data_IF_399874476687
#
_entry.id   IF_399874476687
#
_cell.length_a   1.000
_cell.length_b   1.000
_cell.length_c   1.000
_cell.angle_alpha   90.00
_cell.angle_beta   90.00
_cell.angle_gamma   90.00
#
_symmetry.space_group_name_H-M   'P 1'
#
loop_
_entity.id
_entity.type
_entity.pdbx_description
1 polymer ?
#
# COMPACT_ATOMS: atom_id res chain seq x y z
N UNK A 1 -10.80 30.40 27.99
CA UNK A 1 -11.27 29.54 27.10
C UNK A 1 -10.69 29.02 25.62
N UNK A 2 -9.93 28.26 25.42
CA UNK A 2 -8.88 27.61 24.52
C UNK A 2 -10.33 26.73 23.70
N UNK A 3 -10.61 27.01 22.17
CA UNK A 3 -11.67 26.28 21.66
C UNK A 3 -10.71 24.66 21.26
N UNK A 4 -11.15 23.60 21.72
CA UNK A 4 -10.97 22.57 21.23
C UNK A 4 -10.92 22.57 19.62
N UNK A 5 -9.48 22.21 18.95
CA UNK A 5 -9.97 22.79 17.45
C UNK A 5 -10.19 20.86 17.30
N UNK A 6 -11.09 21.01 16.56
CA UNK A 6 -11.65 19.55 16.12
C UNK A 6 -10.30 18.52 16.00
N UNK A 7 -9.96 18.06 16.48
CA UNK A 7 -9.10 17.09 16.06
C UNK A 7 -9.58 15.76 15.14
N UNK A 8 -9.58 15.57 14.05
CA UNK A 8 -10.62 14.85 13.61
C UNK A 8 -9.89 13.03 13.87
N UNK A 9 -9.97 12.44 14.04
CA UNK A 9 -9.40 11.00 14.15
C UNK A 9 -8.47 10.39 12.86
N UNK A 10 -7.88 9.52 13.08
CA UNK A 10 -7.24 9.60 12.14
C UNK A 10 -7.85 8.63 11.22
N UNK A 11 -7.95 8.45 9.95
CA UNK A 11 -8.51 7.57 8.90
C UNK A 11 -7.38 6.57 8.75
N UNK A 12 -7.56 5.56 8.72
CA UNK A 12 -6.78 3.67 8.16
C UNK A 12 -7.52 3.62 7.11
N UNK A 13 -6.40 3.86 5.92
CA UNK A 13 -6.60 2.96 4.84
C UNK A 13 -6.00 1.59 4.55
N UNK A 14 -6.51 0.59 4.50
CA UNK A 14 -5.50 -0.58 4.10
C UNK A 14 -5.86 -1.42 2.74
N UNK A 15 -4.72 -1.06 2.34
CA UNK A 15 -4.51 -2.22 0.82
C UNK A 15 -5.25 -3.19 1.25
N UNK A 16 -5.74 -4.12 0.59
CA UNK A 16 -6.66 -5.07 1.44
C UNK A 16 -5.81 -6.66 0.04
N UNK A 17 -5.52 -6.19 -0.82
CA UNK A 17 -4.89 -6.94 -2.06
C UNK A 17 -3.41 -7.44 -1.27
N UNK A 18 -2.66 -5.73 -1.28
CA UNK A 18 -0.98 -6.01 -0.23
C UNK A 18 -1.70 -7.06 1.01
N UNK A 19 -1.87 -6.91 1.43
CA UNK A 19 -2.37 -7.73 2.83
C UNK A 19 -2.18 -9.11 3.11
N UNK A 20 -3.62 -9.11 2.04
CA UNK A 20 -4.14 -10.82 1.71
C UNK A 20 -2.53 -11.67 1.27
N UNK A 21 -2.00 -10.77 0.11
CA UNK A 21 -0.84 -11.93 -0.69
C UNK A 21 0.46 -11.53 0.86
N UNK A 22 0.32 -10.63 1.58
CA UNK A 22 1.55 -10.54 2.44
C UNK A 22 1.27 -11.84 3.53
N UNK A 23 -0.30 -12.00 3.55
CA UNK A 23 -0.19 -12.81 5.28
C UNK A 23 -0.23 -14.14 4.09
N UNK A 24 -1.07 -14.57 3.16
CA UNK A 24 -0.66 -15.59 2.60
C UNK A 24 0.78 -16.03 2.30
N UNK A 25 2.13 -15.17 1.65
CA UNK A 25 3.36 -15.68 1.58
C UNK A 25 4.24 -16.02 2.81
N UNK A 26 3.34 -14.89 3.94
CA UNK A 26 4.80 -14.96 5.30
C UNK A 26 4.37 -16.30 6.47
N UNK A 27 3.37 -16.66 5.76
CA UNK A 27 2.91 -18.14 6.69
C UNK A 27 2.97 -19.43 6.19
N UNK A 28 3.19 -20.32 6.59
CA UNK A 28 3.10 -21.79 6.00
C UNK A 28 1.58 -22.05 5.19
N UNK A 29 1.71 -22.54 4.16
CA UNK A 29 0.36 -23.55 3.45
C UNK A 29 -0.15 -24.26 4.64
N UNK A 30 0.39 -25.09 5.38
CA UNK A 30 0.29 -26.34 6.28
C UNK A 30 -0.77 -25.83 7.33
N UNK A 31 -0.96 -24.56 7.49
CA UNK A 31 -2.10 -23.74 8.42
C UNK A 31 -3.20 -24.24 7.96
N UNK A 32 -4.11 -24.92 8.17
CA UNK A 32 -5.76 -25.34 7.75
C UNK A 32 -6.45 -25.69 8.98
N UNK A 33 -8.05 -25.54 8.32
CA UNK A 33 -8.79 -26.27 9.36
C UNK A 33 -8.70 -27.90 9.82
N UNK A 34 -9.30 -28.88 10.73
CA UNK A 34 -8.90 -29.98 10.99
C UNK A 34 -10.10 -30.94 9.24
N UNK A 35 -10.47 -30.19 8.76
CA UNK A 35 -11.30 -30.95 7.74
C UNK A 35 -10.29 -30.37 6.00
N UNK A 36 -8.55 -29.53 6.41
CA UNK A 36 -7.88 -29.46 5.49
C UNK A 36 -8.45 -28.22 4.58
N UNK A 37 -8.92 -27.51 4.61
CA UNK A 37 -9.55 -26.30 4.27
C UNK A 37 -8.38 -25.38 4.81
N UNK A 38 -7.33 -24.35 3.45
CA UNK A 38 -6.45 -23.65 4.01
C UNK A 38 -6.95 -22.25 4.32
N UNK A 39 -5.99 -21.53 5.43
CA UNK A 39 -6.37 -20.59 6.32
C UNK A 39 -5.07 -19.45 6.65
N UNK A 40 -4.07 -20.02 6.27
CA UNK A 40 -2.79 -19.35 6.51
C UNK A 40 -3.19 -17.58 6.24
N UNK A 41 -3.65 -17.49 5.14
CA UNK A 41 -3.77 -16.12 4.45
C UNK A 41 -5.28 -15.59 5.48
N UNK A 42 -6.08 -15.88 5.90
CA UNK A 42 -7.18 -15.28 6.82
C UNK A 42 -6.63 -15.53 7.70
N UNK A 43 -6.04 -15.98 8.31
CA UNK A 43 -5.40 -15.93 9.68
C UNK A 43 -4.41 -14.88 9.81
N UNK A 44 -3.59 -14.99 8.65
CA UNK A 44 -2.39 -13.65 8.87
C UNK A 44 -3.13 -12.66 8.48
N UNK A 45 -4.07 -12.46 7.82
CA UNK A 45 -4.56 -11.16 7.58
C UNK A 45 -5.22 -10.35 9.00
N UNK A 46 -6.11 -11.19 9.09
CA UNK A 46 -7.04 -11.60 10.70
C UNK A 46 -5.96 -11.09 11.87
N UNK A 47 -4.45 -11.04 11.57
CA UNK A 47 -3.63 -11.07 12.86
C UNK A 47 -2.93 -9.89 12.57
N UNK A 48 -2.79 -9.42 10.99
CA UNK A 48 -2.50 -7.86 10.96
C UNK A 48 -3.78 -7.13 11.54
N UNK A 49 -4.93 -7.13 10.99
CA UNK A 49 -6.15 -6.45 11.73
C UNK A 49 -6.12 -6.75 13.35
N UNK A 50 -5.77 -7.80 13.47
CA UNK A 50 -6.03 -7.20 15.15
C UNK A 50 -4.70 -6.58 15.97
N UNK A 51 -3.76 -7.06 15.20
CA UNK A 51 -2.21 -6.03 15.23
C UNK A 51 -2.66 -4.49 15.39
N UNK A 52 -3.03 -3.63 14.13
CA UNK A 52 -3.66 -2.44 14.21
C UNK A 52 -4.89 -2.08 15.23
N UNK A 53 -5.75 -3.02 15.73
CA UNK A 53 -6.41 -2.54 16.59
C UNK A 53 -5.97 -2.56 18.04
N UNK A 54 -4.98 -3.17 18.72
CA UNK A 54 -4.66 -3.42 19.59
C UNK A 54 -3.44 -1.88 19.50
N UNK A 55 -2.54 -1.54 18.57
CA UNK A 55 -1.78 -0.23 18.61
C UNK A 55 -2.17 0.54 18.57
N UNK A 56 -2.98 0.83 17.76
CA UNK A 56 -3.92 1.99 17.41
C UNK A 56 -4.94 1.93 18.03
N UNK A 57 -6.02 1.27 18.65
CA UNK A 57 -7.29 1.67 18.95
C UNK A 57 -8.18 1.42 17.62
N UNK A 58 -9.37 1.65 18.07
CA UNK A 58 -10.69 1.70 17.22
C UNK A 58 -9.99 2.84 16.22
N UNK A 59 -10.26 2.75 15.54
CA UNK A 59 -9.93 4.18 14.04
C UNK A 59 -11.48 3.82 13.27
N UNK A 60 -11.32 5.00 12.40
CA UNK A 60 -12.08 4.89 11.34
C UNK A 60 -11.47 3.98 10.08
N UNK A 61 -11.65 3.02 9.65
CA UNK A 61 -11.03 2.10 8.59
C UNK A 61 -11.96 1.72 7.85
N UNK A 62 -11.27 2.21 6.68
CA UNK A 62 -11.47 1.18 5.09
C UNK A 62 -10.66 0.31 4.57
N UNK A 63 -10.70 -0.91 4.00
CA UNK A 63 -10.33 -1.75 3.55
C UNK A 63 -10.10 -1.82 1.81
N UNK A 64 -9.44 -1.37 0.95
CA UNK A 64 -9.63 -1.40 -0.66
C UNK A 64 -9.40 -2.19 -1.11
N UNK A 65 -10.07 -2.67 -1.73
CA UNK A 65 -9.37 -4.31 -3.09
C UNK A 65 -9.22 -3.41 -4.47
N UNK A 66 -8.73 -4.23 -4.87
CA UNK A 66 -8.06 -4.22 -6.82
C UNK A 66 -9.87 -4.36 -7.14
N UNK A 67 -10.25 -3.58 -8.60
CA UNK A 67 -11.76 -3.99 -9.58
C UNK A 67 -10.86 -3.15 -11.16
N UNK A 68 -10.14 -3.22 -11.63
CA UNK A 68 -9.30 -3.51 -12.47
C UNK A 68 -7.77 -2.72 -12.58
N UNK A 69 -7.53 -1.93 -13.32
CA UNK A 69 -6.12 -1.97 -14.19
C UNK A 69 -5.95 -0.42 -13.95
N UNK A 70 -6.95 0.60 -13.92
CA UNK A 70 -7.09 2.43 -13.57
C UNK A 70 -6.64 2.38 -15.23
N UNK A 71 -7.22 1.68 -16.52
CA UNK A 71 -6.39 1.88 -18.08
C UNK A 71 -5.08 1.87 -18.44
N UNK A 72 -4.47 1.51 -17.37
CA UNK A 72 -2.89 1.36 -17.74
C UNK A 72 -2.52 0.31 -18.48
N UNK A 73 -3.20 -0.66 -18.99
CA UNK A 73 -2.74 -1.85 -20.28
C UNK A 73 -3.50 -1.09 -21.07
N UNK A 74 -3.92 0.07 -21.19
CA UNK A 74 -4.21 0.58 -22.60
C UNK A 74 -2.73 1.73 -22.69
N UNK A 75 -2.75 2.22 -21.65
CA UNK A 75 -1.52 3.27 -22.19
C UNK A 75 0.07 2.03 -22.55
N UNK A 76 0.19 0.86 -21.63
CA UNK A 76 1.19 0.12 -21.45
C UNK A 76 0.87 -1.20 -21.47
N UNK A 77 0.65 -1.97 -22.55
CA UNK A 77 0.02 -3.58 -22.65
C UNK A 77 1.02 -4.58 -21.47
N UNK A 78 2.34 -4.19 -21.77
CA UNK A 78 3.17 -4.81 -21.16
C UNK A 78 3.31 -4.91 -19.25
N UNK A 79 2.22 -3.16 -18.89
CA UNK A 79 2.05 -3.23 -17.81
C UNK A 79 1.51 -4.15 -16.61
N UNK A 80 2.20 -4.72 -15.94
CA UNK A 80 1.97 -6.11 -14.94
C UNK A 80 1.70 -7.65 -15.64
N UNK A 81 2.48 -7.54 -17.07
CA UNK A 81 2.16 -8.50 -17.88
C UNK A 81 2.55 -9.76 -17.59
N UNK A 82 3.82 -9.98 -16.28
CA UNK A 82 4.57 -10.61 -15.72
C UNK A 82 3.70 -11.76 -14.88
N UNK A 83 2.75 -10.73 -14.02
CA UNK A 83 2.10 -11.29 -13.02
C UNK A 83 1.32 -12.58 -12.99
N UNK A 84 1.79 -13.70 -12.32
CA UNK A 84 0.76 -14.84 -12.29
C UNK A 84 -0.82 -14.38 -11.91
N UNK A 85 -0.93 -15.60 -12.31
CA UNK A 85 -2.86 -15.84 -11.59
C UNK A 85 -2.73 -15.73 -10.00
N UNK A 86 -3.32 -15.73 -9.32
CA UNK A 86 -3.51 -15.78 -7.60
C UNK A 86 -3.26 -17.38 -7.67
N UNK A 87 -2.72 -17.48 -6.86
CA UNK A 87 -2.18 -19.09 -6.02
C UNK A 87 -3.75 -19.43 -5.92
N UNK A 88 -3.73 -21.04 -6.35
CA UNK A 88 -4.79 -21.54 -6.14
C UNK A 88 -5.54 -21.88 -4.23
N UNK A 89 -4.79 -21.92 -3.50
CA UNK A 89 -4.82 -21.92 -2.28
C UNK A 89 -5.11 -20.05 -1.49
N UNK A 90 -4.57 -19.42 -2.15
CA UNK A 90 -5.05 -18.07 -1.60
C UNK A 90 -6.64 -17.55 -2.58
N UNK A 91 -6.63 -18.76 -3.58
CA UNK A 91 -8.12 -18.23 -4.30
C UNK A 91 -9.51 -18.68 -3.85
N UNK A 92 -8.90 -20.12 -2.70
CA UNK A 92 -9.76 -20.74 -2.02
C UNK A 92 -10.15 -19.96 -0.48
N UNK A 93 -9.22 -19.00 -0.06
CA UNK A 93 -9.48 -17.95 0.73
C UNK A 93 -10.32 -17.01 0.77
N UNK A 94 -9.86 -16.42 -0.62
CA UNK A 94 -10.12 -15.35 -1.06
C UNK A 94 -11.79 -14.65 -0.86
N UNK A 95 -12.85 -15.31 -1.21
CA UNK A 95 -13.89 -14.66 -0.48
C UNK A 95 -14.62 -14.98 1.01
N UNK A 96 -13.61 -15.29 1.95
CA UNK A 96 -13.50 -14.46 3.35
C UNK A 96 -13.12 -13.64 3.62
N UNK A 97 -12.10 -12.72 2.99
CA UNK A 97 -11.41 -11.73 3.21
C UNK A 97 -12.21 -10.96 3.87
N UNK A 98 -13.34 -10.09 2.84
CA UNK A 98 -14.16 -9.26 2.77
C UNK A 98 -15.69 -9.28 4.21
N UNK A 99 -15.67 -10.41 4.23
CA UNK A 99 -16.84 -10.55 5.31
C UNK A 99 -15.83 -10.93 6.70
N UNK A 100 -14.48 -11.32 7.26
CA UNK A 100 -13.34 -10.97 8.22
C UNK A 100 -13.53 -9.71 8.10
N UNK A 101 -13.29 -8.65 7.14
CA UNK A 101 -13.26 -7.07 7.32
C UNK A 101 -14.33 -6.30 7.89
N UNK A 102 -15.81 -6.96 7.58
CA UNK A 102 -16.90 -6.61 7.76
C UNK A 102 -17.11 -7.15 9.32
N UNK A 103 -16.38 -8.29 9.86
CA UNK A 103 -16.64 -8.81 11.19
C UNK A 103 -16.05 -7.77 12.17
N UNK A 104 -14.88 -7.02 11.85
CA UNK A 104 -14.52 -6.41 12.01
C UNK A 104 -14.69 -4.99 12.62
N UNK A 105 -16.35 -4.65 11.80
CA UNK A 105 -17.11 -3.52 11.63
C UNK A 105 -15.88 -2.45 10.62
N UNK A 106 -15.29 -2.47 9.84
CA UNK A 106 -14.40 -2.09 9.35
C UNK A 106 -15.10 -2.21 8.11
N UNK A 107 -14.62 -0.91 6.71
CA UNK A 107 -15.86 -0.88 5.83
C UNK A 107 -14.72 -1.32 4.46
N UNK A 108 -15.21 -2.50 3.14
CA UNK A 108 -14.82 -2.89 2.37
C UNK A 108 -14.77 -2.24 1.07
N UNK A 109 -14.34 -1.43 0.24
CA UNK A 109 -14.07 -0.35 -0.75
C UNK A 109 -13.79 -1.41 -1.91
N UNK A 110 -14.44 -1.22 -3.22
CA UNK A 110 -13.97 -1.15 -4.67
C UNK A 110 -14.49 -0.31 -5.33
N UNK A 111 -13.85 -0.20 -6.14
CA UNK A 111 -14.30 0.83 -7.36
C UNK A 111 -14.01 0.31 -8.37
N UNK A 112 -15.05 -0.18 -9.37
CA UNK A 112 -14.80 -0.91 -10.90
C UNK A 112 -13.93 -0.08 -11.70
N UNK A 113 -13.25 -1.01 -12.46
CA UNK A 113 -12.17 -0.71 -13.15
C UNK A 113 -11.02 0.30 -12.37
N UNK A 114 -10.83 0.32 -11.29
CA UNK A 114 -9.49 0.82 -10.69
C UNK A 114 -8.82 0.31 -9.65
N UNK A 115 -7.40 0.05 -9.88
CA UNK A 115 -6.33 -0.68 -8.96
C UNK A 115 -6.72 0.07 -6.90
N UNK A 116 -6.58 -1.11 -6.27
CA UNK A 116 -6.84 -0.23 -4.94
C UNK A 116 -5.58 0.91 -4.72
N UNK A 117 -4.68 1.49 -5.20
CA UNK A 117 -3.66 2.45 -4.78
C UNK A 117 -4.14 3.73 -5.30
N UNK A 118 -5.20 3.95 -6.53
CA UNK A 118 -5.67 5.13 -6.90
C UNK A 118 -6.58 5.17 -6.17
N UNK A 119 -7.46 4.39 -5.84
CA UNK A 119 -8.70 4.70 -4.48
C UNK A 119 -8.43 4.97 -3.45
N UNK A 120 -6.83 4.11 -2.84
CA UNK A 120 -6.25 4.82 -1.89
C UNK A 120 -5.67 6.04 -1.82
N UNK A 121 -5.16 6.52 -3.08
CA UNK A 121 -4.62 7.90 -3.25
C UNK A 121 -5.49 8.55 -3.00
N UNK A 122 -6.64 8.87 -3.62
CA UNK A 122 -7.89 9.61 -3.99
C UNK A 122 -8.62 9.86 -2.63
N UNK A 123 -9.07 9.35 -1.92
CA UNK A 123 -9.05 8.93 -0.22
C UNK A 123 -8.23 9.73 0.33
N UNK A 124 -7.15 9.53 0.47
CA UNK A 124 -5.79 10.06 1.18
C UNK A 124 -5.89 12.06 0.92
N UNK A 125 -5.81 12.26 -0.33
CA UNK A 125 -5.82 13.32 -0.75
C UNK A 125 -7.22 13.96 0.11
N UNK A 126 -8.37 13.40 -0.36
CA UNK A 126 -9.65 14.23 -0.38
C UNK A 126 -9.92 14.32 1.43
N UNK A 127 -9.26 13.42 2.33
CA UNK A 127 -9.19 13.54 3.58
C UNK A 127 -8.56 14.59 3.83
N UNK A 128 -6.92 14.73 3.39
CA UNK A 128 -5.91 15.32 4.05
C UNK A 128 -6.36 16.76 3.82
N UNK A 129 -6.82 17.12 2.77
CA UNK A 129 -7.38 18.54 2.53
C UNK A 129 -8.85 18.78 2.87
N UNK A 130 -9.63 17.86 4.15
CA UNK A 130 -10.62 18.41 4.64
C UNK A 130 -9.89 17.85 6.02
N UNK A 131 -8.66 18.08 6.55
CA UNK A 131 -7.76 18.62 7.76
C UNK A 131 -7.98 16.92 8.44
N UNK A 132 -8.42 15.56 7.55
CA UNK A 132 -8.34 14.32 8.38
C UNK A 132 -7.29 13.52 8.10
N UNK A 133 -5.98 13.61 9.31
CA UNK A 133 -4.62 12.39 9.02
C UNK A 133 -5.46 10.90 8.54
N UNK A 134 -4.48 10.53 8.03
CA UNK A 134 -4.61 9.79 7.46
C UNK A 134 -3.43 8.40 7.54
N UNK A 135 -3.59 7.26 8.10
CA UNK A 135 -2.64 6.14 7.87
C UNK A 135 -2.94 5.24 6.85
N UNK A 136 -1.85 5.09 5.69
CA UNK A 136 -2.15 4.02 4.45
C UNK A 136 -1.31 2.79 4.97
N UNK A 137 -2.00 1.50 5.14
CA UNK A 137 -1.32 0.65 5.43
C UNK A 137 -0.95 -0.18 4.13
N UNK A 138 0.23 -0.84 3.66
CA UNK A 138 0.46 -1.14 2.37
C UNK A 138 1.85 -1.90 2.40
N UNK A 139 1.63 -2.96 1.42
CA UNK A 139 2.98 -3.50 1.59
C UNK A 139 4.10 -3.05 0.28
N UNK A 140 3.40 -2.51 -0.30
CA UNK A 140 3.54 -1.46 -1.45
C UNK A 140 4.36 -0.09 -1.36
N UNK A 141 5.88 0.18 -1.79
CA UNK A 141 6.45 1.18 -1.35
C UNK A 141 6.33 2.90 -2.54
N UNK A 142 5.91 2.50 -3.73
CA UNK A 142 4.63 3.13 -4.47
C UNK A 142 3.92 3.98 -3.74
N UNK A 143 3.45 3.70 -2.37
CA UNK A 143 2.16 4.57 -1.87
C UNK A 143 2.97 5.80 -1.56
N UNK A 144 4.88 5.73 -1.16
CA UNK A 144 5.15 6.75 -0.61
C UNK A 144 5.04 8.34 -1.36
N UNK A 145 4.67 8.20 -2.79
CA UNK A 145 4.56 9.03 -3.28
C UNK A 145 3.39 10.17 -2.68
N UNK A 146 2.28 9.32 -2.23
CA UNK A 146 1.01 10.16 -1.60
C UNK A 146 1.48 10.78 -0.51
N UNK A 147 2.58 10.75 0.53
CA UNK A 147 2.78 11.10 1.82
C UNK A 147 2.79 12.65 1.60
N UNK A 148 2.08 13.88 2.12
CA UNK A 148 2.30 14.91 1.68
C UNK A 148 3.51 15.76 2.93
N UNK A 149 4.27 17.00 2.71
CA UNK A 149 5.25 17.38 3.32
C UNK A 149 4.51 17.57 4.72
N UNK A 150 3.52 17.79 5.14
CA UNK A 150 3.12 18.23 6.40
C UNK A 150 2.77 17.01 7.05
N UNK A 151 3.37 15.78 6.50
CA UNK A 151 2.75 14.07 7.14
C UNK A 151 1.40 14.02 7.75
N UNK A 152 0.55 14.57 7.19
CA UNK A 152 -1.04 14.33 7.14
C UNK A 152 -1.41 12.76 7.02
N UNK A 153 -0.67 12.45 5.80
CA UNK A 153 -0.68 11.15 4.89
C UNK A 153 0.36 10.54 5.20
N UNK A 154 0.72 9.64 6.11
CA UNK A 154 1.53 8.80 6.64
C UNK A 154 1.62 7.44 5.86
N UNK A 155 2.55 6.43 5.52
CA UNK A 155 2.29 5.29 5.20
C UNK A 155 2.65 4.04 6.06
N UNK A 156 2.30 3.16 6.83
CA UNK A 156 2.67 2.00 7.10
C UNK A 156 3.30 0.85 6.47
N UNK A 157 4.41 0.68 5.91
CA UNK A 157 4.81 -0.38 5.41
C UNK A 157 4.89 -1.22 5.89
N UNK A 158 4.31 -2.67 5.69
CA UNK A 158 4.47 -3.61 6.20
C UNK A 158 5.97 -4.65 5.78
N UNK A 159 7.24 -4.92 6.54
CA UNK A 159 8.27 -5.70 6.46
C UNK A 159 7.85 -6.92 6.22
N UNK A 160 9.02 -8.05 6.85
CA UNK A 160 9.20 -9.19 6.85
C UNK A 160 8.13 -9.96 7.17
N UNK A 161 6.89 -10.80 7.24
CA UNK A 161 6.16 -11.03 8.05
C UNK A 161 4.79 -10.80 8.26
N UNK A 162 3.93 -10.84 9.23
CA UNK A 162 2.84 -9.89 9.70
C UNK A 162 2.81 -9.70 10.43
N UNK A 163 3.66 -9.05 11.15
CA UNK A 163 3.72 -8.05 12.34
C UNK A 163 4.89 -7.20 12.22
N UNK A 164 5.57 -7.53 11.17
CA UNK A 164 7.32 -6.48 11.00
C UNK A 164 6.39 -5.27 10.08
N UNK A 165 5.95 -3.76 11.03
CA UNK A 165 5.74 -2.84 10.36
C UNK A 165 6.79 -1.64 10.46
N UNK A 166 6.94 -0.66 9.65
CA UNK A 166 7.58 0.46 9.51
C UNK A 166 6.76 1.53 9.21
N UNK A 167 6.66 2.90 9.67
CA UNK A 167 5.62 4.08 9.87
C UNK A 167 6.20 5.08 8.70
N UNK A 168 6.56 5.58 7.88
CA UNK A 168 6.97 6.34 6.76
C UNK A 168 6.44 7.62 7.03
N UNK A 169 6.92 9.12 7.50
CA UNK A 169 6.54 10.41 6.97
C UNK A 169 7.10 11.01 6.39
N UNK A 170 7.05 12.06 5.53
CA UNK A 170 8.15 12.79 4.96
C UNK A 170 9.68 12.78 4.67
N UNK A 171 9.66 13.13 5.97
CA UNK A 171 11.39 12.50 6.31
C UNK A 171 11.95 11.57 6.13
N UNK A 172 10.68 10.61 6.91
CA UNK A 172 11.80 9.09 6.81
C UNK A 172 11.71 8.47 5.39
N UNK A 173 10.96 9.20 4.36
CA UNK A 173 11.25 8.69 3.03
C UNK A 173 12.22 9.71 2.50
N UNK A 174 12.78 10.66 2.99
CA UNK A 174 14.25 11.64 2.29
C UNK A 174 15.15 10.74 3.34
N UNK A 175 14.92 9.89 3.66
CA UNK A 175 16.25 9.60 4.96
C UNK A 175 16.20 8.47 4.08
N UNK A 176 15.81 7.57 3.51
CA UNK A 176 15.94 6.45 3.45
C UNK A 176 16.31 6.43 1.32
N UNK A 177 15.75 7.56 0.80
CA UNK A 177 15.55 7.14 -0.77
C UNK A 177 16.84 8.54 -1.02
N UNK A 178 17.06 9.36 0.12
CA UNK A 178 17.60 11.01 -0.62
C UNK A 178 16.61 11.84 -1.32
N UNK A 179 15.35 11.27 -1.39
CA UNK A 179 14.64 12.35 -2.28
C UNK A 179 13.14 12.76 -1.25
N UNK A 180 12.96 13.71 -1.81
CA UNK A 180 11.26 13.62 -0.96
C UNK A 180 10.16 12.96 -2.00
N UNK A 181 8.85 12.52 -0.91
CA UNK A 181 7.80 11.44 -1.48
C UNK A 181 7.15 11.94 -2.92
N UNK A 182 7.33 13.08 -3.62
CA UNK A 182 6.97 13.70 -4.84
C UNK A 182 7.65 13.43 -6.50
N UNK A 183 9.05 12.80 -5.83
CA UNK A 183 9.69 12.23 -6.98
C UNK A 183 9.76 10.47 -6.64
N UNK A 184 9.30 10.12 -5.79
CA UNK A 184 9.01 8.42 -5.85
C UNK A 184 8.46 8.03 -6.97
N UNK A 185 7.82 8.40 -8.23
CA UNK A 185 7.70 8.48 -8.96
C UNK A 185 8.39 8.46 -10.39
N UNK A 186 9.63 9.66 -10.36
CA UNK A 186 10.97 9.59 -11.09
C UNK A 186 11.61 8.82 -10.78
N UNK A 187 12.00 8.25 -9.64
CA UNK A 187 12.47 7.51 -8.50
C UNK A 187 12.94 6.23 -9.49
N UNK A 188 11.51 5.89 -8.98
CA UNK A 188 11.05 4.11 -10.14
C UNK A 188 11.13 4.28 -11.60
N UNK A 189 10.90 5.05 -12.35
CA UNK A 189 10.88 5.98 -13.83
C UNK A 189 12.38 5.64 -14.11
N UNK A 190 13.31 5.66 -13.01
CA UNK A 190 14.64 6.26 -13.63
C UNK A 190 14.76 4.57 -13.36
N UNK A 191 15.22 4.17 -12.44
CA UNK A 191 15.34 2.61 -11.84
C UNK A 191 14.73 1.36 -12.26
N UNK A 192 13.37 1.77 -12.34
CA UNK A 192 12.43 0.56 -12.94
C UNK A 192 11.94 0.06 -12.18
N UNK A 193 10.62 -0.62 -11.94
CA UNK A 193 9.92 -1.64 -11.19
C UNK A 193 9.64 -2.89 -12.03
N UNK A 194 10.48 -3.82 -11.31
CA UNK A 194 10.21 -5.00 -11.35
C UNK A 194 8.79 -5.75 -11.21
N UNK A 195 8.19 -5.39 -10.31
CA UNK A 195 6.98 -5.75 -9.68
C UNK A 195 5.64 -5.46 -10.63
N UNK A 196 6.12 -4.00 -11.00
CA UNK A 196 4.95 -3.45 -12.48
C UNK A 196 5.22 -3.53 -13.92
N UNK A 197 6.75 -4.49 -13.81
CA UNK A 197 7.24 -4.74 -15.42
C UNK A 197 7.93 -3.11 -16.00
N UNK A 198 8.02 -2.28 -15.40
CA UNK A 198 8.75 -1.06 -15.62
C UNK A 198 10.32 -1.45 -15.98
N UNK A 199 10.73 -1.05 -17.18
CA UNK A 199 12.06 -1.53 -17.53
C UNK A 199 13.24 -0.52 -16.50
N UNK A 200 12.85 0.73 -16.91
CA UNK A 200 14.00 2.01 -16.49
C UNK A 200 15.36 2.08 -16.94
N UNK A 201 15.58 2.71 -16.58
CA UNK A 201 17.40 3.02 -17.52
C UNK A 201 18.06 2.01 -17.28
N UNK A 202 18.69 1.37 -18.59
CA UNK A 202 20.04 0.43 -17.81
C UNK A 202 21.17 1.35 -17.29
N UNK A 203 21.43 0.35 -16.37
CA UNK A 203 22.50 0.41 -15.24
C UNK A 203 22.17 1.44 -14.36
N UNK A 204 20.66 2.63 -14.25
CA UNK A 204 20.15 3.64 -13.05
C UNK A 204 19.59 1.97 -12.09
N UNK A 205 20.53 2.03 -11.05
CA UNK A 205 20.13 1.67 -9.61
C UNK A 205 19.62 2.63 -8.56
N UNK A 206 19.06 2.07 -7.77
CA UNK A 206 18.62 3.25 -6.62
C UNK A 206 19.43 4.29 -6.28
N UNK A 207 20.71 3.86 -5.69
CA UNK A 207 21.84 5.02 -5.68
C UNK A 207 21.96 5.90 -6.87
N UNK A 208 21.98 5.94 -7.95
CA UNK A 208 22.18 6.46 -9.25
C UNK A 208 20.91 7.36 -9.66
N UNK A 209 19.92 6.63 -9.30
CA UNK A 209 18.00 7.11 -9.47
C UNK A 209 18.23 8.23 -8.58
N UNK A 210 18.62 8.20 -7.16
CA UNK A 210 18.70 9.36 -5.93
C UNK A 210 19.45 10.26 -6.36
N UNK A 211 20.86 10.42 -6.88
CA UNK A 211 21.49 10.85 -6.88
C UNK A 211 21.39 12.33 -7.74
N UNK A 212 20.77 11.72 -9.41
CA UNK A 212 20.30 12.36 -10.35
C UNK A 212 19.09 12.82 -9.92
N UNK A 213 18.17 12.88 -9.41
CA UNK A 213 17.03 13.73 -8.83
C UNK A 213 17.40 14.57 -7.71
N UNK A 214 18.18 14.38 -6.79
CA UNK A 214 18.96 15.11 -6.10
C UNK A 214 20.19 16.36 -6.91
N UNK A 215 20.22 16.00 -7.92
CA UNK A 215 21.11 16.97 -8.83
C UNK A 215 20.25 17.74 -9.59
N UNK A 216 19.02 17.24 -10.60
CA UNK A 216 18.53 18.10 -11.31
C UNK A 216 17.52 18.11 -11.33
N UNK A 217 16.67 17.36 -10.21
CA UNK A 217 15.33 17.46 -9.92
C UNK A 217 14.02 16.32 -10.02
N UNK A 218 14.01 16.60 -11.47
CA UNK A 218 12.86 15.63 -11.96
C UNK A 218 13.23 14.70 -12.77
N UNK A 219 12.34 13.75 -13.22
CA UNK A 219 13.38 13.18 -14.52
C UNK A 219 13.10 13.72 -15.71
N UNK A 220 11.98 14.67 -15.56
CA UNK A 220 12.41 15.34 -17.56
C UNK A 220 13.62 16.20 -17.04
N UNK A 221 13.81 17.49 -15.86
CA UNK A 221 14.94 17.88 -15.85
C UNK A 221 16.04 16.71 -16.09
N UNK A 222 16.72 15.28 -16.27
CA UNK A 222 17.12 14.66 -16.23
C UNK A 222 17.52 14.28 -17.47
N UNK A 223 16.55 13.93 -18.40
CA UNK A 223 16.67 13.72 -19.54
C UNK A 223 17.07 14.60 -20.71
#
# INVERSE_FOLDING_TARGET
MATDGNQHEELFLIDGNSLAYRAFFALPESIATSTGFPTNAIFGFASMLVKLLTEYGTKPTIVVWDAGMSGRKEVSPEYKAQRTSRPDLLREQWPHLEPLVDAFGYRNVKVDGFEADDVIASIAERARDNGVPVMVVTGDRDAFQIIDPDSKVRVMATGRGITDTKVYDHQAVVDRYGIPPELIPDFYGLKGDTSDNIPGVPGIGDKTASQLLQRFGTLEDVL
#
